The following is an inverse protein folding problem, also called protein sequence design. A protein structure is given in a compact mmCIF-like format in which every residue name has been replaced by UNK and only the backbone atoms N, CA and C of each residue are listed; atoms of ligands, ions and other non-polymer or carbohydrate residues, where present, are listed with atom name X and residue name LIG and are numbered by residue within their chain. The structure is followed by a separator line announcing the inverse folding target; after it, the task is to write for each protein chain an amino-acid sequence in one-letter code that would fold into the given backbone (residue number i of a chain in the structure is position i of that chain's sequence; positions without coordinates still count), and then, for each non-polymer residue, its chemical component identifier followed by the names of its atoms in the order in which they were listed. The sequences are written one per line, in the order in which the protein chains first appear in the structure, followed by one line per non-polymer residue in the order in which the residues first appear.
data_IF_223559424790
#
_entry.id   IF_223559424790
#
_cell.length_a   1.000
_cell.length_b   1.000
_cell.length_c   1.000
_cell.angle_alpha   90.00
_cell.angle_beta   90.00
_cell.angle_gamma   90.00
#
_symmetry.space_group_name_H-M   'P 1'
#
loop_
_entity.id
_entity.type
_entity.pdbx_description
1 polymer ?
#
# COMPACT_ATOMS: atom_id res chain seq x y z
N UNK A 1 33.24 -32.60 28.44
CA UNK A 1 32.94 -34.22 27.68
C UNK A 1 32.44 -34.29 26.74
N UNK A 2 33.54 -34.02 25.30
CA UNK A 2 32.11 -33.70 24.18
C UNK A 2 31.27 -35.13 24.54
N UNK A 3 29.77 -34.70 24.00
CA UNK A 3 28.61 -35.61 23.90
C UNK A 3 28.87 -36.77 22.77
N UNK A 4 28.83 -38.18 23.55
CA UNK A 4 29.27 -38.98 22.71
C UNK A 4 28.56 -39.07 21.15
N UNK A 5 28.67 -39.95 20.27
CA UNK A 5 28.43 -40.23 18.92
C UNK A 5 26.79 -40.22 18.94
N UNK A 6 26.46 -41.20 19.98
CA UNK A 6 25.14 -41.84 20.23
C UNK A 6 24.33 -40.58 20.49
N UNK A 7 24.76 -40.15 21.26
CA UNK A 7 23.85 -38.71 22.10
C UNK A 7 23.73 -37.72 20.56
N UNK A 8 24.58 -37.41 19.88
CA UNK A 8 24.58 -36.59 18.94
C UNK A 8 23.27 -37.12 17.85
N UNK A 9 23.58 -38.60 17.69
CA UNK A 9 22.35 -39.22 17.26
C UNK A 9 20.56 -38.70 17.49
N UNK A 10 20.46 -39.01 19.38
CA UNK A 10 19.16 -39.63 19.53
C UNK A 10 18.85 -37.61 19.30
N UNK A 11 19.53 -36.81 19.55
CA UNK A 11 19.21 -35.33 19.63
C UNK A 11 18.41 -34.91 18.37
N UNK A 12 19.48 -35.54 17.29
CA UNK A 12 19.17 -34.98 15.81
C UNK A 12 17.51 -36.36 15.58
N UNK A 13 17.16 -37.09 15.96
CA UNK A 13 16.45 -37.67 15.73
C UNK A 13 15.10 -37.27 16.78
N UNK A 14 15.23 -37.00 18.08
CA UNK A 14 14.67 -35.94 18.85
C UNK A 14 13.59 -35.19 17.94
N UNK A 15 14.54 -34.33 17.21
CA UNK A 15 14.21 -32.81 16.68
C UNK A 15 13.39 -33.76 15.35
N UNK A 16 13.54 -34.93 14.59
CA UNK A 16 12.96 -35.30 13.30
C UNK A 16 11.78 -36.39 13.63
N UNK A 17 10.82 -36.13 14.81
CA UNK A 17 9.59 -36.78 15.69
C UNK A 17 8.58 -36.22 14.41
N UNK A 18 8.01 -37.11 13.69
CA UNK A 18 7.04 -36.77 12.91
C UNK A 18 7.39 -36.08 11.44
N UNK A 19 8.37 -36.23 11.40
CA UNK A 19 8.97 -36.22 9.77
C UNK A 19 8.35 -37.07 9.12
N UNK A 20 8.06 -37.36 7.32
CA UNK A 20 7.39 -38.32 6.68
C UNK A 20 8.83 -38.98 6.09
N UNK A 21 8.02 -40.70 6.30
CA UNK A 21 8.83 -41.81 6.04
C UNK A 21 10.14 -42.12 6.51
N UNK A 22 11.47 -42.17 6.16
CA UNK A 22 13.04 -42.63 6.75
C UNK A 22 13.13 -41.09 7.51
N UNK A 23 12.92 -40.15 7.00
CA UNK A 23 13.30 -39.15 7.46
C UNK A 23 13.19 -38.69 9.38
N UNK A 24 12.14 -39.69 9.77
CA UNK A 24 11.91 -39.89 11.40
C UNK A 24 12.95 -40.91 12.21
N UNK A 25 13.57 -41.66 11.07
CA UNK A 25 14.19 -42.78 12.02
C UNK A 25 15.26 -42.83 11.16
N UNK A 26 15.81 -42.59 10.70
CA UNK A 26 17.13 -42.81 9.59
C UNK A 26 18.14 -41.87 10.43
N UNK A 27 19.12 -41.94 10.39
CA UNK A 27 19.94 -40.14 11.27
C UNK A 27 20.62 -39.73 9.95
N UNK A 28 20.97 -40.30 8.95
CA UNK A 28 21.59 -39.59 7.79
C UNK A 28 20.77 -38.66 7.04
N UNK A 29 19.67 -39.39 6.58
CA UNK A 29 18.16 -38.40 6.35
C UNK A 29 17.79 -37.42 7.25
N UNK A 30 17.29 -37.88 8.20
CA UNK A 30 16.61 -36.88 9.50
C UNK A 30 17.78 -35.98 9.52
N UNK A 31 19.49 -35.81 9.81
CA UNK A 31 20.11 -34.56 9.74
C UNK A 31 19.92 -33.67 8.62
N UNK A 32 19.57 -34.29 7.26
CA UNK A 32 19.93 -33.24 6.26
C UNK A 32 18.38 -32.80 6.66
N UNK A 33 17.33 -33.43 6.85
CA UNK A 33 16.16 -32.67 7.07
C UNK A 33 15.94 -31.63 7.71
N UNK A 34 16.27 -32.02 9.11
CA UNK A 34 16.03 -31.51 10.47
C UNK A 34 17.38 -30.09 9.98
N UNK A 35 18.49 -30.17 9.06
CA UNK A 35 19.19 -28.95 9.39
C UNK A 35 18.73 -28.20 8.45
N UNK A 36 17.93 -28.20 7.20
CA UNK A 36 16.65 -27.68 6.54
C UNK A 36 15.73 -27.11 7.08
N UNK A 37 14.93 -27.78 7.89
CA UNK A 37 13.73 -27.32 8.93
C UNK A 37 14.17 -26.31 9.56
N UNK A 38 15.56 -26.57 10.15
CA UNK A 38 15.65 -25.46 11.20
C UNK A 38 16.67 -23.92 9.96
N UNK A 39 16.54 -24.04 9.36
CA UNK A 39 17.31 -23.02 8.19
C UNK A 39 15.70 -22.54 7.28
N UNK A 40 14.83 -23.23 7.51
CA UNK A 40 13.47 -22.60 6.71
C UNK A 40 13.23 -22.02 8.14
N UNK A 41 12.81 -22.59 9.01
CA UNK A 41 12.24 -21.82 10.34
C UNK A 41 12.69 -20.28 10.86
N UNK A 42 14.05 -20.23 10.63
CA UNK A 42 15.00 -19.47 11.03
C UNK A 42 14.38 -17.88 9.93
N UNK A 43 14.42 -18.34 8.49
CA UNK A 43 13.55 -17.66 7.90
C UNK A 43 12.35 -16.99 7.57
N UNK A 44 11.69 -18.35 8.11
CA UNK A 44 10.30 -17.72 8.14
C UNK A 44 10.21 -17.05 9.59
N UNK A 45 10.56 -17.19 10.82
CA UNK A 45 10.17 -16.05 11.60
C UNK A 45 10.51 -15.04 11.48
N UNK A 46 11.41 -14.66 10.41
CA UNK A 46 11.79 -12.89 9.80
C UNK A 46 10.63 -12.62 8.82
N UNK A 47 10.09 -13.41 7.88
CA UNK A 47 9.16 -13.55 7.04
C UNK A 47 7.80 -13.14 8.07
N UNK A 48 7.23 -13.87 8.80
CA UNK A 48 6.42 -14.00 8.91
C UNK A 48 5.99 -12.62 9.59
N UNK A 49 7.10 -11.36 10.35
CA UNK A 49 7.06 -10.22 11.47
C UNK A 49 6.26 -9.32 9.88
N UNK A 50 7.33 -9.66 8.33
CA UNK A 50 7.04 -8.94 7.55
C UNK A 50 5.71 -8.80 6.67
N UNK A 51 5.66 -10.23 7.07
CA UNK A 51 3.90 -10.57 6.40
C UNK A 51 3.01 -9.95 7.03
N UNK A 52 2.75 -10.48 8.29
CA UNK A 52 2.20 -9.77 9.29
C UNK A 52 1.81 -8.17 9.22
N UNK A 53 2.63 -6.89 8.54
CA UNK A 53 2.60 -6.18 8.76
C UNK A 53 2.15 -5.42 7.68
N UNK A 54 2.48 -6.12 6.06
CA UNK A 54 1.52 -6.39 5.22
C UNK A 54 0.05 -6.66 5.23
N UNK A 55 -0.34 -7.50 5.55
CA UNK A 55 -1.61 -8.14 6.16
C UNK A 55 -2.47 -6.70 6.81
N UNK A 56 -1.49 -6.45 7.67
CA UNK A 56 -2.33 -5.23 8.57
C UNK A 56 -2.47 -4.03 7.83
N UNK A 57 -1.52 -3.68 6.85
CA UNK A 57 -1.96 -2.02 5.84
C UNK A 57 -2.93 -2.54 4.96
N UNK A 58 -3.06 -3.88 4.23
CA UNK A 58 -4.08 -4.23 3.44
C UNK A 58 -5.75 -4.00 4.37
N UNK A 59 -5.83 -4.67 5.21
CA UNK A 59 -6.92 -4.49 6.06
C UNK A 59 -7.30 -2.57 6.49
N UNK A 60 -6.42 -2.32 7.13
CA UNK A 60 -6.39 -0.76 7.33
C UNK A 60 -6.86 -0.37 6.26
N UNK A 61 -5.71 -0.06 4.54
CA UNK A 61 -6.30 0.46 3.62
C UNK A 61 -7.97 0.00 2.89
N UNK A 62 -8.07 -0.85 3.37
CA UNK A 62 -9.57 -1.40 2.74
C UNK A 62 -10.75 -0.96 4.09
N UNK A 63 -10.49 -0.93 4.95
CA UNK A 63 -11.21 -0.26 6.09
C UNK A 63 -11.37 1.21 5.78
N UNK A 64 -10.27 1.86 5.31
CA UNK A 64 -10.38 3.41 5.09
C UNK A 64 -10.67 3.64 3.55
N UNK A 65 -10.76 2.45 2.88
CA UNK A 65 -11.69 2.67 1.32
C UNK A 65 -13.21 2.22 1.50
N UNK A 66 -13.45 1.34 2.37
CA UNK A 66 -14.94 1.50 2.74
C UNK A 66 -15.60 2.53 2.90
N UNK A 67 -15.07 3.44 4.07
CA UNK A 67 -15.41 4.93 4.73
C UNK A 67 -15.73 5.87 3.51
N UNK A 68 -14.75 6.27 3.18
CA UNK A 68 -14.13 7.22 2.22
C UNK A 68 -13.43 6.37 0.39
N UNK A 69 -14.65 5.69 -0.74
CA UNK A 69 -13.69 5.20 -1.59
C UNK A 69 -12.77 6.37 -2.89
N UNK A 70 -13.14 7.58 -2.78
CA UNK A 70 -12.97 8.40 -3.43
C UNK A 70 -11.46 9.50 -2.92
N UNK A 71 -10.71 9.06 -1.71
CA UNK A 71 -10.25 9.99 -1.14
C UNK A 71 -9.14 9.48 -0.29
N UNK A 72 -9.35 8.91 0.40
CA UNK A 72 -9.00 8.48 1.96
C UNK A 72 -7.81 7.23 1.55
N UNK A 73 -6.41 7.51 1.90
CA UNK A 73 -5.76 6.22 1.59
C UNK A 73 -5.00 5.52 3.25
N UNK A 74 -4.39 4.71 2.91
CA UNK A 74 -3.35 4.37 4.17
C UNK A 74 -2.88 5.33 4.58
N UNK A 75 -2.02 6.03 3.75
CA UNK A 75 -1.30 6.45 3.97
C UNK A 75 -1.36 8.05 4.50
N UNK A 76 -2.89 8.24 4.05
CA UNK A 76 -3.04 9.80 4.72
C UNK A 76 -4.06 9.43 5.93
N UNK A 77 -4.32 8.14 6.13
CA UNK A 77 -4.54 8.14 7.70
C UNK A 77 -3.55 8.19 8.53
N UNK A 78 -2.51 7.31 8.49
CA UNK A 78 -1.52 7.50 8.84
C UNK A 78 -0.81 8.84 9.13
N UNK A 79 -0.89 9.56 8.24
CA UNK A 79 -0.06 11.12 8.87
C UNK A 79 -1.24 11.58 9.59
N UNK A 80 -2.36 11.69 9.14
CA UNK A 80 -3.47 12.16 10.01
C UNK A 80 -3.25 11.59 11.48
N UNK A 81 -3.15 10.24 11.68
CA UNK A 81 -3.22 9.56 12.88
C UNK A 81 -1.92 10.27 13.82
N UNK A 82 -0.73 10.75 13.47
CA UNK A 82 0.28 11.24 14.10
C UNK A 82 -0.06 12.61 14.10
N UNK A 83 -0.58 13.84 13.20
CA UNK A 83 -0.86 14.49 13.32
C UNK A 83 -2.19 14.98 14.00
N UNK A 84 -3.27 13.62 14.67
CA UNK A 84 -3.85 13.64 15.65
C UNK A 84 -3.26 13.52 16.92
N UNK A 85 -2.01 13.09 17.48
CA UNK A 85 -1.80 12.60 18.39
C UNK A 85 -2.04 10.89 18.45
N UNK A 86 -2.46 10.20 17.58
CA UNK A 86 -3.17 9.07 17.99
C UNK A 86 -1.92 7.89 17.64
N UNK A 87 -1.72 7.25 18.92
CA UNK A 87 -0.66 6.25 18.93
C UNK A 87 -1.17 4.86 19.17
N UNK A 88 -1.72 4.67 18.03
CA UNK A 88 -2.45 3.40 17.67
C UNK A 88 -1.46 2.68 17.02
N UNK A 89 -1.27 1.42 17.16
CA UNK A 89 -0.23 0.67 16.28
C UNK A 89 -1.07 -0.49 15.19
N UNK A 90 -0.91 -0.63 14.06
CA UNK A 90 -0.92 -1.25 12.69
C UNK A 90 -1.91 -2.45 13.48
N UNK A 91 -1.11 -3.05 14.30
CA UNK A 91 -2.21 -3.98 14.81
C UNK A 91 -3.64 -3.85 15.14
N UNK A 92 -3.35 -2.78 16.02
CA UNK A 92 -4.97 -2.72 17.07
C UNK A 92 -5.74 -1.94 15.85
N UNK A 93 -4.94 -1.05 14.97
CA UNK A 93 -6.25 -0.22 13.86
C UNK A 93 -6.43 -1.07 12.70
N UNK A 94 -5.85 -2.73 12.22
CA UNK A 94 -6.53 -3.58 11.44
C UNK A 94 -7.34 -4.38 12.42
N UNK A 95 -7.42 -4.89 13.53
CA UNK A 95 -7.96 -5.61 14.46
C UNK A 95 -9.38 -4.97 14.41
N UNK A 96 -9.36 -3.41 15.07
CA UNK A 96 -10.58 -2.51 15.15
C UNK A 96 -11.02 -2.15 13.84
N UNK A 97 -10.21 -2.27 12.23
CA UNK A 97 -10.99 -2.70 11.21
C UNK A 97 -11.85 -3.47 10.66
N UNK A 98 -11.52 -4.64 11.15
CA UNK A 98 -12.30 -6.45 11.11
C UNK A 98 -13.52 -6.28 11.85
N UNK A 99 -13.07 -6.04 13.20
CA UNK A 99 -13.65 -6.68 14.62
C UNK A 99 -14.64 -5.65 14.66
N UNK A 100 -14.41 -4.52 14.89
CA UNK A 100 -15.19 -3.04 15.68
C UNK A 100 -15.23 -1.76 14.23
N UNK A 101 -16.15 -2.22 13.23
CA UNK A 101 -15.73 -1.34 12.01
C UNK A 101 -16.55 0.38 12.80
N UNK A 102 -17.33 0.66 13.58
CA UNK A 102 -17.81 1.37 14.31
C UNK A 102 -16.88 2.25 14.88
N UNK A 103 -15.83 1.58 16.06
CA UNK A 103 -14.87 1.47 16.35
C UNK A 103 -13.38 2.62 15.80
N UNK A 104 -13.51 1.67 14.74
CA UNK A 104 -12.74 2.34 13.27
C UNK A 104 -13.48 3.67 12.39
N UNK A 105 -14.28 3.72 12.54
CA UNK A 105 -14.91 5.21 11.80
C UNK A 105 -14.57 5.69 13.31
N UNK A 106 -14.93 5.67 14.35
CA UNK A 106 -14.84 6.99 15.44
C UNK A 106 -13.48 7.66 15.39
N UNK A 107 -11.77 6.55 15.20
CA UNK A 107 -10.86 6.82 15.05
C UNK A 107 -10.58 7.68 13.52
N UNK A 108 -11.17 7.21 12.38
CA UNK A 108 -11.39 8.12 11.22
C UNK A 108 -11.69 9.52 11.09
N UNK A 109 -12.69 9.52 11.75
CA UNK A 109 -13.43 10.55 11.48
C UNK A 109 -12.85 11.73 12.32
N UNK A 110 -12.14 11.13 13.81
CA UNK A 110 -10.97 12.14 14.26
C UNK A 110 -10.00 12.64 13.53
N UNK A 111 -9.39 11.74 12.53
CA UNK A 111 -8.51 12.41 12.15
C UNK A 111 -8.91 13.09 10.64
N UNK A 112 -10.69 12.88 10.32
CA UNK A 112 -11.06 13.62 9.17
C UNK A 112 -10.78 15.14 9.87
N UNK A 113 -10.80 15.35 11.01
CA UNK A 113 -11.63 16.77 11.70
C UNK A 113 -10.41 17.46 11.81
N UNK A 114 -8.95 16.79 12.28
CA UNK A 114 -7.52 17.36 11.75
C UNK A 114 -6.89 17.47 10.72
N UNK A 115 -7.16 16.33 9.79
CA UNK A 115 -6.85 16.58 8.51
C UNK A 115 -7.53 16.01 7.35
N UNK A 116 -7.93 17.16 6.97
CA UNK A 116 -9.54 17.10 5.96
C UNK A 116 -8.66 16.51 4.60
N UNK A 117 -9.94 15.59 3.86
CA UNK A 117 -9.19 14.44 2.95
C UNK A 117 -8.83 15.88 1.48
N UNK A 118 -7.77 16.19 1.22
CA UNK A 118 -7.90 16.91 -0.61
C UNK A 118 -8.56 16.21 -1.21
N UNK A 119 -10.20 16.67 -1.70
CA UNK A 119 -11.11 16.50 -2.87
C UNK A 119 -11.71 15.15 -2.53
N UNK A 120 -12.11 15.72 -1.06
CA UNK A 120 -13.89 15.21 -0.82
C UNK A 120 -14.67 16.01 -1.22
N UNK A 121 -15.75 16.06 -2.28
CA UNK A 121 -16.40 16.65 -1.71
C UNK A 121 -16.53 18.13 -2.52
N UNK A 122 -16.12 18.62 -4.09
CA UNK A 122 -16.38 19.53 -4.32
C UNK A 122 -15.61 20.88 -3.68
N UNK A 123 -14.49 20.68 -2.97
CA UNK A 123 -13.74 21.71 -2.42
C UNK A 123 -12.83 21.91 -4.42
N UNK A 124 -12.79 22.76 -4.83
CA UNK A 124 -11.70 23.27 -5.87
C UNK A 124 -10.47 23.24 -5.44
N UNK A 125 -9.51 22.64 -6.41
CA UNK A 125 -7.59 22.68 -5.69
C UNK A 125 -7.62 24.18 -5.49
N UNK A 126 -6.12 24.14 -5.04
CA UNK A 126 -5.55 25.43 -4.75
C UNK A 126 -5.61 26.80 -6.07
N UNK A 127 -5.52 26.10 -7.20
CA UNK A 127 -5.24 26.72 -8.29
C UNK A 127 -7.38 26.64 -9.27
N UNK A 128 -8.01 26.49 -8.36
CA UNK A 128 -9.06 26.72 -8.96
C UNK A 128 -9.71 25.65 -9.80
N UNK A 129 -9.28 24.63 -9.70
CA UNK A 129 -9.77 23.63 -10.64
C UNK A 129 -10.45 22.28 -9.97
N UNK A 130 -11.97 21.59 -10.92
CA UNK A 130 -12.93 20.92 -10.36
C UNK A 130 -11.45 19.74 -10.32
N UNK A 131 -11.78 18.09 -9.48
CA UNK A 131 -11.11 17.51 -9.70
C UNK A 131 -11.69 16.08 -11.10
N UNK A 132 -10.45 16.32 -11.83
CA UNK A 132 -10.28 15.76 -12.96
C UNK A 132 -10.31 16.88 -13.85
N UNK A 133 -10.20 18.26 -13.76
CA UNK A 133 -9.31 19.77 -14.78
C UNK A 133 -8.16 19.73 -14.90
N UNK A 134 -7.71 18.94 -13.62
CA UNK A 134 -6.44 19.23 -13.74
C UNK A 134 -5.68 17.71 -14.29
N UNK A 135 -6.19 17.04 -14.02
CA UNK A 135 -5.27 15.88 -15.40
C UNK A 135 -6.20 16.14 -16.98
N UNK A 136 -6.82 16.86 -17.44
CA UNK A 136 -7.41 17.78 -18.67
C UNK A 136 -6.39 18.61 -19.17
N UNK A 137 -6.33 19.53 -18.16
CA UNK A 137 -4.97 20.77 -18.12
C UNK A 137 -3.39 19.84 -18.55
N UNK A 138 -3.27 18.75 -17.94
CA UNK A 138 -2.00 18.35 -17.55
C UNK A 138 -2.45 17.62 -19.25
N UNK A 139 -3.13 16.92 -19.77
CA UNK A 139 -3.25 16.19 -20.90
C UNK A 139 -3.01 17.18 -22.01
N UNK A 140 -3.94 18.32 -22.15
CA UNK A 140 -3.79 19.73 -23.21
C UNK A 140 -2.52 20.49 -23.10
N UNK A 141 -1.84 20.86 -21.80
CA UNK A 141 -0.45 21.31 -21.98
C UNK A 141 0.61 19.94 -22.18
N UNK A 142 0.79 18.74 -22.40
CA UNK A 142 1.33 17.51 -23.28
C UNK A 142 1.20 17.86 -24.76
N UNK A 143 -0.01 18.18 -25.13
CA UNK A 143 -0.13 18.37 -26.98
C UNK A 143 -0.25 19.74 -27.22
N UNK A 144 0.03 21.18 -26.60
CA UNK A 144 0.64 22.13 -26.44
C UNK A 144 1.31 22.24 -27.44
N UNK A 145 0.67 22.82 -28.73
CA UNK A 145 2.08 23.38 -29.72
C UNK A 145 1.76 24.52 -29.76
N UNK A 146 3.26 25.19 -29.53
CA UNK A 146 3.33 26.71 -29.78
C UNK A 146 3.17 26.87 -31.16
N UNK A 147 3.25 26.14 -31.88
CA UNK A 147 3.56 26.63 -33.55
C UNK A 147 2.19 26.83 -34.02
N UNK A 148 0.87 25.95 -33.34
CA UNK A 148 -0.05 25.11 -33.90
C UNK A 148 -1.09 26.51 -33.24
N UNK A 149 -1.04 26.96 -32.38
CA UNK A 149 -1.12 28.51 -31.39
C UNK A 149 -1.23 29.80 -32.17
N UNK A 150 0.08 30.03 -32.75
CA UNK A 150 0.61 31.30 -33.74
C UNK A 150 -0.90 30.98 -35.02
N UNK A 151 -0.49 29.71 -35.29
CA UNK A 151 -1.24 29.60 -36.70
C UNK A 151 -2.74 30.19 -36.40
N UNK A 152 -3.11 29.70 -35.06
CA UNK A 152 -5.03 29.93 -34.86
C UNK A 152 -4.76 31.56 -34.41
N UNK A 153 -4.21 31.84 -33.75
CA UNK A 153 -4.36 33.20 -33.49
C UNK A 153 -3.91 34.39 -35.00
N UNK A 154 -3.14 33.93 -35.59
CA UNK A 154 -2.80 35.08 -36.56
C UNK A 154 -4.03 34.69 -37.46
N UNK A 155 -4.69 33.35 -37.91
CA UNK A 155 -6.27 33.30 -38.60
C UNK A 155 -7.12 33.63 -38.12
N UNK A 156 -7.41 33.93 -36.76
CA UNK A 156 -8.51 34.96 -36.24
C UNK A 156 -7.99 36.27 -36.28
N UNK A 157 -7.22 36.68 -35.94
CA UNK A 157 -6.48 37.97 -36.48
C UNK A 157 -6.96 38.64 -38.00
N UNK A 158 -6.61 37.69 -39.00
CA UNK A 158 -6.99 37.72 -40.64
C UNK A 158 -8.73 38.13 -40.41
N UNK A 159 -9.36 37.21 -39.72
CA UNK A 159 -10.95 37.09 -39.80
C UNK A 159 -11.60 38.35 -39.37
N UNK A 160 -10.63 38.88 -38.14
CA UNK A 160 -11.17 40.42 -37.82
C UNK A 160 -11.17 41.46 -38.54
N UNK A 161 -10.32 41.36 -39.21
CA UNK A 161 -9.86 42.13 -40.67
C UNK A 161 -10.64 42.02 -41.61
N UNK A 162 -11.56 41.12 -41.39
CA UNK A 162 -12.10 41.21 -42.71
C UNK A 162 -11.47 40.33 -44.53
N UNK A 163 -10.33 39.62 -43.78
CA UNK A 163 -9.49 39.07 -44.82
C UNK A 163 -10.16 37.60 -45.28
N UNK A 164 -10.82 37.14 -46.16
CA UNK A 164 -11.25 35.95 -46.37
C UNK A 164 -10.11 34.86 -46.39
N UNK A 165 -10.06 34.24 -45.39
CA UNK A 165 -8.92 33.04 -45.88
C UNK A 165 -9.44 31.55 -46.48
N UNK A 166 -9.29 31.36 -48.10
CA UNK A 166 -9.61 30.17 -48.06
C UNK A 166 -8.82 29.18 -47.75
N UNK A 167 -9.56 28.36 -46.83
CA UNK A 167 -8.80 27.10 -45.89
C UNK A 167 -8.32 25.92 -47.27
N UNK A 168 -7.39 25.69 -47.99
CA UNK A 168 -6.83 24.60 -48.38
C UNK A 168 -6.30 23.69 -47.98
#
# INVERSE_FOLDING_TARGET
MPASRWSRHKRVLKLAKGFRGRAKNCYRIANNRVQKSLQHAYRGRKEKKRRARALWIQRINAGVRQIEPNGASYSWLQGGLAAANVELNRKVLADLAVSEPFSFRCVYDTVESVVPIRGAKGEVGPNGLEPGEHERAKREARHFDPEEQRRKEFFEQLEREGVDVVRS
#
